data_IF_703184492383
#
_entry.id   IF_703184492383
#
_cell.length_a   1.000
_cell.length_b   1.000
_cell.length_c   1.000
_cell.angle_alpha   90.00
_cell.angle_beta   90.00
_cell.angle_gamma   90.00
#
_symmetry.space_group_name_H-M   'P 1'
#
loop_
_entity.id
_entity.type
_entity.pdbx_description
1 polymer ?
#
# COMPACT_ATOMS: atom_id res chain seq x y z
N UNK A 1 1.98 13.09 25.97
CA UNK A 1 1.02 12.42 25.60
C UNK A 1 1.04 11.23 26.52
N UNK A 2 0.31 10.79 27.66
CA UNK A 2 0.07 9.45 28.37
C UNK A 2 -0.05 8.38 27.32
N UNK A 3 0.64 7.49 27.54
CA UNK A 3 0.25 6.08 26.66
C UNK A 3 -1.19 5.41 26.91
N UNK A 4 -1.77 4.94 26.95
CA UNK A 4 -3.31 4.38 27.28
C UNK A 4 -2.37 2.58 26.73
N UNK A 5 -2.47 2.01 28.07
CA UNK A 5 -2.26 0.36 27.48
C UNK A 5 -3.04 -0.38 27.63
N UNK A 6 -3.72 -0.21 27.36
CA UNK A 6 -5.17 -1.10 26.93
C UNK A 6 -6.23 -0.16 25.65
N UNK A 7 -6.94 -1.05 25.13
CA UNK A 7 -7.57 -0.84 23.96
C UNK A 7 -8.83 0.25 25.05
N UNK A 8 -9.07 1.05 23.83
CA UNK A 8 -10.15 1.86 24.56
C UNK A 8 -11.37 1.59 23.08
N UNK A 9 -12.54 1.72 23.29
CA UNK A 9 -13.86 1.80 22.01
C UNK A 9 -13.36 3.65 21.46
N UNK A 10 -13.90 3.44 20.44
CA UNK A 10 -13.32 4.82 19.50
C UNK A 10 -15.01 5.36 19.83
N UNK A 11 -15.67 6.20 19.87
CA UNK A 11 -16.60 6.75 19.97
C UNK A 11 -16.86 7.01 18.21
N UNK A 12 -17.74 6.89 17.79
CA UNK A 12 -18.58 6.85 16.77
C UNK A 12 -18.40 5.46 15.49
N UNK A 13 -17.43 4.70 15.75
CA UNK A 13 -17.38 3.34 15.73
C UNK A 13 -17.50 2.13 16.57
N UNK A 14 -18.24 2.39 17.16
CA UNK A 14 -18.88 1.15 18.55
C UNK A 14 -19.47 0.19 17.49
N UNK A 15 -20.12 0.10 16.02
CA UNK A 15 -20.85 -1.08 15.65
C UNK A 15 -20.31 -0.75 14.18
N UNK A 16 -20.88 -2.05 13.10
CA UNK A 16 -20.53 -2.09 11.48
C UNK A 16 -19.49 -1.48 10.73
N UNK A 17 -18.47 -1.28 11.42
CA UNK A 17 -16.83 -1.23 11.32
C UNK A 17 -16.58 -2.51 10.11
N UNK A 18 -16.42 -2.56 8.69
CA UNK A 18 -16.18 -3.30 7.92
C UNK A 18 -14.27 -3.39 7.50
N UNK A 19 -13.69 -2.27 7.54
CA UNK A 19 -12.69 -2.37 7.02
C UNK A 19 -12.07 -1.31 7.81
N UNK A 20 -10.44 -1.46 7.81
CA UNK A 20 -9.53 -0.30 8.83
C UNK A 20 -8.39 -0.31 7.53
N UNK A 21 -8.45 1.38 7.44
CA UNK A 21 -7.27 1.32 6.92
C UNK A 21 -6.49 2.41 7.74
N UNK A 22 -4.71 2.39 8.10
CA UNK A 22 -4.03 3.12 8.55
C UNK A 22 -2.87 3.56 8.06
N UNK A 23 -2.73 4.62 7.73
CA UNK A 23 -1.49 5.50 7.50
C UNK A 23 -0.69 5.75 9.02
N UNK A 24 -0.08 6.38 8.55
CA UNK A 24 1.33 7.20 9.17
C UNK A 24 0.67 8.14 10.67
N UNK A 25 0.10 8.63 10.25
CA UNK A 25 -0.59 10.16 11.55
C UNK A 25 -2.18 9.95 11.38
N UNK A 26 -2.56 9.31 10.51
CA UNK A 26 -4.23 8.96 10.19
C UNK A 26 -4.59 7.52 10.28
N UNK A 27 -5.81 7.52 10.30
CA UNK A 27 -6.95 6.17 10.56
C UNK A 27 -8.18 6.59 9.65
N UNK A 28 -8.68 5.42 8.87
CA UNK A 28 -9.95 5.32 7.99
C UNK A 28 -10.52 4.31 8.52
N UNK A 29 -11.87 4.38 8.57
CA UNK A 29 -13.29 3.32 8.94
C UNK A 29 -13.76 2.94 7.42
N UNK A 30 -13.94 1.98 7.14
CA UNK A 30 -15.07 1.68 6.39
C UNK A 30 -16.28 0.97 7.07
N UNK A 31 -17.37 1.45 6.69
CA UNK A 31 -18.36 0.76 7.90
C UNK A 31 -19.22 -0.30 6.22
N UNK A 32 -20.23 -1.05 7.31
CA UNK A 32 -20.53 -2.18 6.26
C UNK A 32 -21.94 -1.22 5.20
N UNK A 33 -22.10 -0.44 5.42
CA UNK A 33 -23.01 0.54 4.56
C UNK A 33 -22.26 1.27 3.40
N UNK A 34 -20.95 1.11 3.28
CA UNK A 34 -20.20 1.51 2.11
C UNK A 34 -19.38 3.41 2.68
N UNK A 35 -20.30 3.84 3.73
CA UNK A 35 -19.91 5.17 3.97
C UNK A 35 -18.49 4.65 4.88
N UNK A 36 -17.65 5.84 4.78
CA UNK A 36 -16.19 6.49 5.74
C UNK A 36 -16.29 7.22 6.42
N UNK A 37 -15.37 6.85 7.70
CA UNK A 37 -15.07 7.86 8.42
C UNK A 37 -13.29 7.63 8.45
N UNK A 38 -12.90 9.50 9.01
CA UNK A 38 -11.57 9.13 8.87
C UNK A 38 -11.58 10.32 10.25
N UNK A 39 -10.01 9.89 10.91
CA UNK A 39 -9.20 10.73 12.06
C UNK A 39 -8.12 10.77 12.21
N UNK A 40 -7.39 11.73 12.73
CA UNK A 40 -5.90 11.86 12.77
C UNK A 40 -5.67 12.93 12.25
N UNK A 41 -4.01 12.91 11.78
CA UNK A 41 -3.53 14.18 11.01
C UNK A 41 -4.53 14.71 9.91
N UNK A 42 -4.61 15.81 9.56
CA UNK A 42 -5.56 16.34 8.83
C UNK A 42 -4.18 17.56 7.58
N UNK A 43 -2.86 17.23 8.22
CA UNK A 43 -2.03 18.75 7.60
C UNK A 43 -1.92 18.43 5.95
N UNK A 44 -2.09 17.26 5.47
CA UNK A 44 -1.98 17.33 4.15
C UNK A 44 -3.65 17.02 3.33
N UNK A 45 -4.77 17.24 4.05
CA UNK A 45 -6.09 16.92 3.96
C UNK A 45 -6.46 15.32 3.42
N UNK A 46 -5.70 14.28 4.39
CA UNK A 46 -5.73 12.81 4.24
C UNK A 46 -7.09 12.65 4.76
N UNK A 47 -7.97 13.39 5.93
CA UNK A 47 -9.09 12.74 6.02
C UNK A 47 -10.56 12.97 5.32
N UNK A 48 -10.29 13.33 4.01
CA UNK A 48 -11.12 14.14 2.36
C UNK A 48 -11.86 15.32 2.99
N UNK A 49 -11.91 15.30 4.17
CA UNK A 49 -12.92 17.29 3.98
C UNK A 49 -12.29 18.07 3.82
N UNK A 50 -13.19 19.20 3.15
CA UNK A 50 -12.80 20.27 2.55
C UNK A 50 -12.13 21.00 4.15
N UNK A 51 -13.12 21.12 4.96
CA UNK A 51 -12.28 21.92 6.39
C UNK A 51 -10.61 21.27 6.40
N UNK A 52 -9.98 21.64 6.14
CA UNK A 52 -7.89 21.72 6.51
C UNK A 52 -8.16 22.18 8.22
N UNK A 53 -8.88 21.75 9.23
CA UNK A 53 -8.46 20.98 10.37
C UNK A 53 -7.47 20.35 10.56
N UNK A 54 -6.43 20.73 10.98
CA UNK A 54 -4.95 20.13 11.07
C UNK A 54 -4.95 19.01 11.87
N UNK A 55 -6.20 18.14 12.81
CA UNK A 55 -6.57 17.15 13.38
C UNK A 55 -7.65 16.82 13.64
N UNK A 56 -7.93 15.71 13.62
CA UNK A 56 -9.85 15.30 13.77
C UNK A 56 -8.77 13.81 15.27
N UNK A 57 -9.44 14.39 16.00
CA UNK A 57 -9.46 13.05 17.59
C UNK A 57 -10.42 12.51 17.47
N UNK A 58 -11.58 12.34 17.01
CA UNK A 58 -12.43 11.59 16.65
C UNK A 58 -12.87 11.27 15.14
N UNK A 59 -13.42 9.78 14.88
CA UNK A 59 -13.81 9.50 13.82
C UNK A 59 -15.07 10.85 12.86
N UNK A 60 -14.63 11.37 11.64
CA UNK A 60 -15.85 12.17 10.58
C UNK A 60 -15.83 11.45 9.65
N UNK A 61 -17.47 11.61 9.39
CA UNK A 61 -17.39 11.39 7.58
C UNK A 61 -16.70 11.57 6.54
N UNK A 62 -16.56 11.16 6.07
CA UNK A 62 -15.97 11.64 4.60
C UNK A 62 -17.49 11.82 3.64
N UNK A 63 -17.71 13.25 3.29
CA UNK A 63 -18.76 13.57 2.58
C UNK A 63 -18.79 13.21 1.07
N UNK A 64 -19.58 13.04 0.75
CA UNK A 64 -20.18 12.53 -0.87
C UNK A 64 -19.60 11.14 -0.96
N UNK A 65 -18.73 9.94 0.18
CA UNK A 65 -18.05 9.49 -0.85
C UNK A 65 -19.55 8.19 0.30
N UNK A 66 -19.41 7.14 -0.81
CA UNK A 66 -20.71 6.22 -0.83
C UNK A 66 -20.40 4.98 -1.29
N UNK A 67 -21.13 4.03 -0.87
CA UNK A 67 -20.45 2.47 -2.07
C UNK A 67 -19.55 2.01 -1.89
N UNK A 68 -18.80 2.57 -0.61
CA UNK A 68 -17.15 2.04 -0.90
C UNK A 68 -16.74 0.59 -0.64
N UNK A 69 -16.09 -0.26 -1.44
CA UNK A 69 -15.92 -1.49 -1.28
C UNK A 69 -14.68 -1.88 -0.57
N UNK A 70 -13.59 -1.05 -0.86
CA UNK A 70 -11.87 -1.31 -0.55
C UNK A 70 -11.82 0.28 0.00
N UNK A 71 -11.11 -0.02 1.06
CA UNK A 71 -10.07 1.37 1.47
C UNK A 71 -8.71 1.15 1.76
N UNK A 72 -7.76 1.86 1.49
CA UNK A 72 -6.62 2.19 1.84
C UNK A 72 -6.19 3.10 2.24
N UNK A 73 -5.13 3.42 3.21
CA UNK A 73 -4.45 4.35 3.66
C UNK A 73 -2.42 4.52 3.40
N UNK A 74 -1.89 5.11 2.83
CA UNK A 74 -1.00 5.76 2.50
C UNK A 74 -0.23 6.55 3.71
N UNK A 75 1.17 6.72 2.98
CA UNK A 75 1.53 7.48 4.92
C UNK A 75 0.68 8.94 5.11
N UNK A 76 0.68 10.07 3.75
CA UNK A 76 -0.35 10.81 3.87
C UNK A 76 -1.13 11.18 2.76
N UNK A 77 -2.10 9.88 2.56
CA UNK A 77 -3.28 10.13 1.26
C UNK A 77 -4.15 8.84 1.54
N UNK A 78 -5.48 8.73 1.08
CA UNK A 78 -5.75 7.67 1.10
C UNK A 78 -6.62 7.79 -0.33
N UNK A 79 -7.11 6.04 -0.35
CA UNK A 79 -7.70 6.00 -1.26
C UNK A 79 -9.22 5.10 -1.05
N UNK A 80 -10.04 4.92 -1.48
CA UNK A 80 -11.45 4.11 -1.91
C UNK A 80 -11.30 3.55 -2.90
N UNK A 81 -12.05 2.36 -3.32
CA UNK A 81 -12.44 1.95 -4.33
C UNK A 81 -13.90 1.29 -4.02
N UNK A 82 -14.97 1.98 -5.33
CA UNK A 82 -16.49 2.64 -5.40
C UNK A 82 -16.96 1.39 -6.36
N UNK A 83 -17.63 0.11 -5.74
CA UNK A 83 -17.96 -0.85 -6.26
C UNK A 83 -16.88 -2.32 -6.33
N UNK A 84 -16.41 -3.49 -7.17
CA UNK A 84 -15.94 -4.34 -7.42
C UNK A 84 -16.40 -4.76 -9.00
N UNK A 85 -16.05 -4.60 -9.86
CA UNK A 85 -15.25 -3.95 -10.83
C UNK A 85 -15.71 -2.26 -10.11
N UNK A 86 -15.03 -1.17 -10.22
CA UNK A 86 -15.36 0.09 -10.02
C UNK A 86 -14.25 1.08 -10.18
N UNK A 87 -14.76 2.82 -9.78
CA UNK A 87 -13.64 3.57 -9.83
C UNK A 87 -12.94 3.95 -8.27
N UNK A 88 -11.59 4.25 -8.86
CA UNK A 88 -10.66 4.59 -7.34
C UNK A 88 -10.56 5.83 -7.30
N UNK A 89 -11.34 6.17 -5.57
CA UNK A 89 -10.92 7.73 -5.38
C UNK A 89 -9.40 8.41 -4.56
N UNK A 90 -9.36 8.91 -4.78
CA UNK A 90 -7.96 9.34 -4.11
C UNK A 90 -8.27 10.67 -3.48
N UNK A 91 -7.50 10.97 -2.27
CA UNK A 91 -7.71 12.05 -1.64
C UNK A 91 -6.20 12.29 -0.51
N UNK A 92 -5.88 13.67 -0.34
CA UNK A 92 -4.81 13.61 0.77
C UNK A 92 -3.64 14.63 0.09
N UNK A 93 -2.55 14.11 0.91
CA UNK A 93 -1.32 14.57 0.18
C UNK A 93 -1.45 14.34 -1.78
N UNK A 94 -0.51 15.26 -2.58
CA UNK A 94 -0.58 15.55 -3.69
C UNK A 94 0.68 15.68 -4.70
N UNK A 95 1.53 16.17 -3.43
CA UNK A 95 3.09 17.03 -4.11
C UNK A 95 4.12 16.09 -5.08
N UNK A 96 3.26 14.57 -5.11
CA UNK A 96 4.04 13.35 -5.52
C UNK A 96 3.32 12.46 -6.72
N UNK A 97 2.22 13.69 -7.01
CA UNK A 97 0.88 12.84 -7.54
C UNK A 97 0.15 11.18 -6.72
N UNK A 98 0.42 11.21 -5.85
CA UNK A 98 0.25 10.26 -5.01
C UNK A 98 -1.84 9.74 -5.60
N UNK A 99 -2.78 10.93 -5.51
CA UNK A 99 -3.65 11.17 -6.12
C UNK A 99 -3.77 10.59 -7.09
N UNK A 100 -3.26 11.02 -8.42
CA UNK A 100 -3.28 10.37 -9.52
C UNK A 100 -4.50 10.89 -10.55
N UNK A 101 -5.18 11.97 -10.09
CA UNK A 101 -5.94 12.92 -10.79
C UNK A 101 -5.50 13.91 -12.51
N UNK A 102 -4.35 13.12 -12.38
CA UNK A 102 -3.88 14.46 -13.32
C UNK A 102 -2.83 15.52 -13.21
N UNK A 103 -2.78 15.88 -12.32
CA UNK A 103 -2.15 16.90 -11.74
C UNK A 103 -1.26 16.41 -10.45
N UNK A 104 0.05 17.57 -10.47
CA UNK A 104 0.39 17.55 -8.42
C UNK A 104 -0.12 19.22 -8.17
N UNK A 105 -0.52 18.86 -6.84
CA UNK A 105 -0.75 19.94 -5.50
C UNK A 105 -0.55 19.77 -4.45
N UNK A 106 -0.23 20.37 -3.60
CA UNK A 106 0.35 20.43 -2.35
C UNK A 106 -0.89 19.36 -1.50
N UNK A 107 -2.38 19.52 -1.80
CA UNK A 107 -3.60 18.91 -1.20
C UNK A 107 -4.58 18.87 -2.31
N UNK A 108 -5.15 17.28 -2.06
CA UNK A 108 -6.41 16.95 -2.17
C UNK A 108 -7.23 16.40 -1.43
N UNK A 109 -8.46 17.88 -0.82
CA UNK A 109 -9.04 17.50 0.47
C UNK A 109 -9.99 16.83 0.22
N UNK A 110 -10.39 16.54 -0.88
CA UNK A 110 -12.09 15.83 -1.01
C UNK A 110 -11.62 14.49 -2.27
N UNK A 111 -12.31 13.55 -1.86
CA UNK A 111 -12.40 12.45 -3.15
C UNK A 111 -12.29 12.74 -4.07
N UNK A 112 -11.07 12.33 -5.27
CA UNK A 112 -11.02 12.98 -6.19
C UNK A 112 -10.95 11.99 -6.80
N UNK A 113 -11.15 11.34 -8.31
CA UNK A 113 -11.33 10.65 -9.11
C UNK A 113 -10.04 9.92 -9.97
N UNK A 114 -9.58 9.26 -9.56
CA UNK A 114 -8.10 8.70 -10.36
C UNK A 114 -8.69 8.52 -12.26
N UNK A 115 -7.90 9.04 -12.67
CA UNK A 115 -7.85 9.44 -14.44
C UNK A 115 -7.38 7.83 -15.06
N UNK A 116 -8.71 7.42 -15.55
CA UNK A 116 -8.49 6.16 -16.75
C UNK A 116 -8.59 5.00 -15.65
N UNK A 117 -9.33 5.15 -14.23
CA UNK A 117 -9.43 3.87 -13.78
C UNK A 117 -10.74 3.67 -13.15
N UNK A 118 -11.28 3.09 -13.77
CA UNK A 118 -13.15 3.09 -13.88
C UNK A 118 -13.09 1.46 -13.42
N UNK A 119 -11.97 0.59 -13.66
CA UNK A 119 -12.57 -1.37 -13.51
C UNK A 119 -11.54 -1.73 -12.74
N UNK A 120 -11.28 -1.26 -11.35
CA UNK A 120 -10.35 -1.59 -10.78
C UNK A 120 -11.03 -2.77 -10.24
N UNK A 121 -10.66 -4.02 -9.56
CA UNK A 121 -11.24 -4.94 -8.43
C UNK A 121 -9.71 -4.75 -6.71
N UNK A 122 -8.81 -3.98 -6.89
CA UNK A 122 -8.29 -3.46 -6.02
C UNK A 122 -7.46 -2.38 -5.73
N UNK A 123 -7.44 -2.05 -4.81
CA UNK A 123 -6.18 -0.50 -4.58
C UNK A 123 -5.59 -1.00 -3.80
N UNK A 124 -3.95 -0.20 -3.52
CA UNK A 124 -3.33 -0.25 -2.65
C UNK A 124 -2.25 0.79 -2.41
N UNK A 125 -2.00 1.67 -1.78
CA UNK A 125 -1.34 2.94 -1.39
C UNK A 125 -0.32 2.56 -0.46
N UNK A 126 0.88 2.91 -0.86
CA UNK A 126 2.04 2.90 -0.42
C UNK A 126 2.47 4.52 0.07
N UNK A 127 3.72 4.65 0.46
CA UNK A 127 4.54 5.74 1.17
C UNK A 127 3.96 7.09 0.21
N UNK A 128 3.93 7.60 -0.68
CA UNK A 128 3.96 8.28 -1.90
C UNK A 128 3.53 7.41 -2.98
N UNK A 129 2.72 6.32 -3.40
CA UNK A 129 2.50 6.06 -4.60
C UNK A 129 1.11 5.05 -4.62
N UNK A 130 0.36 4.73 -5.67
CA UNK A 130 -0.85 4.13 -5.24
C UNK A 130 -1.16 3.27 -6.63
N UNK A 131 -1.28 1.82 -6.06
CA UNK A 131 -1.74 0.97 -7.37
C UNK A 131 -2.90 0.69 -7.55
N UNK A 132 -3.44 -0.03 -8.92
CA UNK A 132 -4.66 -0.41 -8.50
C UNK A 132 -4.49 -2.10 -9.32
N UNK A 133 -5.72 -2.90 -9.49
CA UNK A 133 -5.51 -3.82 -10.07
C UNK A 133 -6.76 -4.22 -10.42
N UNK A 134 -6.69 -4.32 -12.19
CA UNK A 134 -7.80 -4.73 -12.88
C UNK A 134 -8.11 -6.43 -12.74
N UNK A 135 -9.75 -6.55 -13.18
CA UNK A 135 -10.18 -8.12 -13.38
C UNK A 135 -9.26 -8.95 -13.84
N UNK A 136 -8.44 -8.33 -15.29
CA UNK A 136 -7.78 -9.43 -15.88
C UNK A 136 -6.79 -9.51 -15.26
N UNK A 137 -6.11 -9.03 -14.41
CA UNK A 137 -5.20 -9.29 -13.68
C UNK A 137 -4.07 -8.05 -14.00
N UNK A 138 -3.93 -7.26 -14.68
CA UNK A 138 -3.20 -5.85 -15.17
C UNK A 138 -3.38 -5.29 -14.20
N UNK A 139 -1.69 -4.43 -13.80
CA UNK A 139 -2.29 -3.53 -12.55
C UNK A 139 -1.47 -1.94 -13.47
N UNK A 140 -1.33 -0.72 -12.80
CA UNK A 140 -1.44 0.68 -13.39
C UNK A 140 -1.10 1.20 -11.97
N UNK A 141 0.00 1.80 -11.55
CA UNK A 141 0.48 2.61 -10.47
C UNK A 141 0.68 3.87 -10.96
N UNK A 142 0.32 5.03 -10.27
CA UNK A 142 0.49 6.56 -10.29
C UNK A 142 1.25 6.70 -8.64
N UNK A 143 1.56 8.70 -8.86
CA UNK A 143 2.24 9.17 -7.97
C UNK A 143 3.84 9.09 -7.80
N UNK A 144 4.48 8.98 -6.80
CA UNK A 144 6.18 9.16 -6.61
C UNK A 144 6.95 7.61 -7.37
N UNK A 145 8.00 7.87 -8.44
CA UNK A 145 8.62 6.54 -8.88
C UNK A 145 10.06 7.08 -9.26
N UNK A 146 10.58 7.70 -7.98
CA UNK A 146 11.67 7.67 -8.11
C UNK A 146 13.09 6.69 -7.63
N UNK A 147 12.05 5.96 -7.25
CA UNK A 147 13.03 4.17 -6.79
C UNK A 147 12.29 3.29 -7.55
N UNK A 148 11.94 3.10 -8.77
CA UNK A 148 11.04 2.72 -9.66
C UNK A 148 9.61 2.12 -8.87
N UNK A 149 9.08 2.57 -7.90
CA UNK A 149 7.39 2.03 -7.16
C UNK A 149 6.83 1.39 -8.21
N UNK A 150 6.62 2.61 -9.49
CA UNK A 150 5.18 2.02 -10.13
C UNK A 150 5.54 1.06 -11.46
N UNK A 151 6.82 0.39 -11.32
CA UNK A 151 6.92 -0.74 -12.13
C UNK A 151 6.78 -0.85 -13.83
N UNK A 152 6.97 0.39 -14.08
CA UNK A 152 6.80 0.62 -15.95
C UNK A 152 8.11 0.65 -16.59
N UNK A 153 9.20 -0.23 -15.71
CA UNK A 153 10.29 -0.23 -16.44
C UNK A 153 11.38 0.79 -16.69
N UNK A 154 10.98 1.72 -15.69
CA UNK A 154 11.77 3.01 -15.74
C UNK A 154 11.56 3.77 -14.46
N UNK A 155 12.44 5.02 -14.28
CA UNK A 155 12.12 5.74 -13.28
C UNK A 155 11.28 7.06 -13.50
N UNK A 156 11.35 6.94 -14.80
CA UNK A 156 10.17 8.32 -15.66
C UNK A 156 8.89 8.01 -15.99
N UNK A 157 7.89 8.65 -15.80
CA UNK A 157 8.34 10.02 -14.68
C UNK A 157 8.38 10.28 -13.68
N UNK A 158 8.86 10.72 -13.17
CA UNK A 158 9.51 10.42 -11.57
C UNK A 158 8.45 10.81 -10.59
N UNK A 159 7.09 11.44 -11.25
CA UNK A 159 5.93 11.53 -10.29
C UNK A 159 4.81 11.61 -11.82
N UNK A 160 3.92 10.14 -11.65
CA UNK A 160 3.20 9.98 -12.50
C UNK A 160 1.90 10.33 -12.01
N UNK A 161 1.21 11.92 -12.57
CA UNK A 161 0.04 12.26 -12.23
C UNK A 161 -1.14 11.24 -12.78
N UNK A 162 -0.80 10.27 -14.11
CA UNK A 162 -2.06 9.46 -14.03
C UNK A 162 -1.06 7.96 -14.22
N UNK A 163 -1.97 6.64 -14.11
CA UNK A 163 -1.74 5.17 -13.76
C UNK A 163 -0.56 5.26 -15.20
N UNK A 164 0.21 4.49 -14.49
CA UNK A 164 1.28 3.87 -15.42
C UNK A 164 1.42 2.03 -15.30
N UNK A 165 0.88 1.63 -16.53
CA UNK A 165 1.20 0.20 -16.42
C UNK A 165 2.29 -0.44 -16.19
N UNK A 166 2.09 -1.43 -15.08
CA UNK A 166 3.03 -2.30 -14.78
C UNK A 166 3.45 -3.00 -15.51
N UNK A 167 5.12 -3.26 -16.38
CA UNK A 167 5.23 -4.14 -17.50
C UNK A 167 5.44 -5.05 -17.07
N UNK A 168 5.22 -6.60 -18.03
CA UNK A 168 5.50 -8.03 -17.78
C UNK A 168 4.32 -8.36 -16.46
N UNK A 169 3.59 -8.12 -16.09
CA UNK A 169 2.57 -8.12 -15.20
C UNK A 169 0.99 -8.34 -15.91
N UNK A 170 0.40 -9.35 -15.91
CA UNK A 170 -0.92 -9.25 -16.18
C UNK A 170 -1.70 -10.64 -15.38
N UNK A 171 -1.56 -11.20 -14.79
CA UNK A 171 -1.82 -12.13 -13.62
C UNK A 171 -2.20 -11.54 -12.25
N UNK A 172 -1.95 -11.05 -12.02
CA UNK A 172 -1.86 -10.88 -10.43
C UNK A 172 -3.43 -10.94 -10.12
N UNK A 173 -3.16 -11.55 -8.28
CA UNK A 173 -4.27 -11.80 -8.06
C UNK A 173 -4.47 -10.91 -6.79
N UNK A 174 -3.50 -10.36 -6.42
CA UNK A 174 -3.43 -9.54 -4.94
C UNK A 174 -2.38 -7.87 -5.22
N UNK A 175 -2.40 -7.90 -4.18
CA UNK A 175 -1.11 -6.51 -4.44
C UNK A 175 -1.12 -5.87 -2.73
N UNK A 176 0.02 -5.62 -2.61
CA UNK A 176 0.40 -5.05 -0.98
C UNK A 176 1.55 -4.22 -1.50
N UNK A 177 1.72 -2.89 -0.91
CA UNK A 177 2.43 -1.53 -1.53
C UNK A 177 3.23 -0.94 0.06
N UNK A 178 4.63 -0.96 0.47
CA UNK A 178 5.07 -0.56 1.08
C UNK A 178 5.61 1.26 0.84
N UNK A 179 6.55 1.48 1.51
CA UNK A 179 6.97 2.93 1.25
C UNK A 179 7.32 3.34 -0.05
N UNK A 180 8.30 2.48 -1.07
CA UNK A 180 8.40 2.92 -2.06
C UNK A 180 8.60 1.62 -2.76
N UNK A 181 8.37 0.55 -2.60
CA UNK A 181 7.90 -0.43 -3.25
C UNK A 181 7.10 -1.31 -3.29
N UNK A 182 6.40 -1.96 -3.93
CA UNK A 182 5.31 -2.56 -4.26
C UNK A 182 5.17 -4.41 -4.62
N UNK A 183 4.63 -5.00 -4.17
CA UNK A 183 4.55 -6.71 -4.41
C UNK A 183 3.25 -6.94 -5.28
N UNK A 184 2.72 -8.17 -5.98
CA UNK A 184 2.16 -8.84 -6.79
C UNK A 184 1.89 -10.08 -6.26
N UNK A 185 0.98 -10.74 -5.85
CA UNK A 185 1.05 -11.99 -5.35
C UNK A 185 0.21 -12.60 -7.03
N UNK A 186 0.81 -13.94 -7.86
CA UNK A 186 0.39 -14.13 -9.25
C UNK A 186 -0.71 -15.22 -9.10
N UNK A 187 -1.26 -15.51 -9.75
CA UNK A 187 -2.22 -16.69 -10.29
C UNK A 187 -1.59 -17.94 -10.06
N UNK A 188 -0.34 -17.83 -10.42
CA UNK A 188 0.88 -18.69 -10.33
C UNK A 188 1.17 -19.46 -8.47
N UNK A 189 0.79 -18.67 -7.74
CA UNK A 189 0.85 -18.60 -6.20
C UNK A 189 2.85 -18.11 -5.84
N UNK A 190 3.29 -17.36 -7.46
CA UNK A 190 4.46 -16.57 -7.51
C UNK A 190 4.33 -15.00 -6.54
N UNK A 191 5.06 -15.04 -5.34
CA UNK A 191 5.23 -13.04 -5.57
C UNK A 191 6.14 -12.64 -6.34
N UNK A 192 5.79 -11.47 -6.91
CA UNK A 192 6.83 -10.20 -7.68
C UNK A 192 6.86 -9.11 -6.78
N UNK A 193 7.81 -8.64 -7.26
CA UNK A 193 8.11 -7.33 -6.12
C UNK A 193 9.20 -6.45 -6.86
N UNK A 194 8.63 -4.98 -6.88
CA UNK A 194 9.45 -4.08 -7.82
C UNK A 194 9.49 -2.39 -6.46
N UNK A 195 10.63 -1.98 -7.08
CA UNK A 195 10.67 -0.59 -6.73
C UNK A 195 12.16 -0.35 -5.44
N UNK A 196 12.38 -0.30 -4.22
CA UNK A 196 13.16 -0.11 -3.92
C UNK A 196 13.56 -1.15 -3.05
N UNK A 197 14.97 -1.60 -3.24
CA UNK A 197 15.79 -2.50 -2.62
C UNK A 197 16.67 -2.61 -1.85
N UNK A 198 17.33 -1.81 -1.17
CA UNK A 198 18.56 -1.54 -0.34
C UNK A 198 18.24 -2.38 0.63
N UNK A 199 17.25 -2.68 1.38
CA UNK A 199 17.11 -3.23 2.55
C UNK A 199 16.33 -4.62 2.49
N UNK A 200 16.99 -4.90 0.69
CA UNK A 200 16.38 -6.16 0.43
C UNK A 200 14.14 -6.60 0.06
N UNK A 201 13.79 -5.75 0.14
CA UNK A 201 12.50 -5.74 0.53
C UNK A 201 11.41 -6.15 -0.63
N UNK A 202 12.61 -6.46 -1.63
CA UNK A 202 11.90 -7.35 -3.01
C UNK A 202 11.92 -8.83 -2.88
N UNK A 203 12.78 -9.17 -2.09
CA UNK A 203 12.96 -10.47 -1.78
C UNK A 203 13.27 -11.39 -3.09
N UNK A 204 13.92 -10.76 -3.63
CA UNK A 204 14.41 -11.32 -5.03
C UNK A 204 16.63 -12.26 -4.73
N UNK A 205 16.25 -12.48 -3.60
CA UNK A 205 17.59 -12.98 -2.70
C UNK A 205 19.06 -11.87 -3.20
N UNK A 206 18.81 -10.18 -3.54
CA UNK A 206 19.42 -10.04 -3.69
C UNK A 206 19.32 -8.19 -3.14
N UNK A 207 20.51 -7.76 -2.79
CA UNK A 207 20.66 -5.91 -2.92
C UNK A 207 20.72 -5.40 -4.01
N UNK A 208 20.94 -6.01 -4.76
CA UNK A 208 21.53 -5.48 -6.64
C UNK A 208 20.71 -4.90 -6.90
N UNK A 209 20.95 -3.94 -7.59
CA UNK A 209 19.88 -3.34 -8.74
C UNK A 209 20.11 -2.20 -9.79
N UNK A 210 19.35 -1.51 -10.51
CA UNK A 210 19.86 -0.34 -11.43
C UNK A 210 20.26 0.91 -9.42
N UNK A 211 21.13 1.49 -9.85
CA UNK A 211 21.42 3.10 -9.48
C UNK A 211 19.91 4.16 -9.78
N UNK A 212 19.21 4.06 -8.83
CA UNK A 212 17.98 5.13 -8.84
C UNK A 212 18.40 6.16 -7.70
N UNK A 213 19.06 7.33 -8.19
CA UNK A 213 19.56 8.44 -7.76
C UNK A 213 20.54 8.13 -6.34
N UNK A 214 21.11 7.20 -6.63
CA UNK A 214 21.95 6.89 -5.07
C UNK A 214 21.50 5.54 -4.70
N UNK A 215 20.12 5.22 -4.61
CA UNK A 215 19.68 3.72 -3.94
C UNK A 215 19.48 2.64 -5.11
N UNK A 216 19.41 1.54 -4.63
CA UNK A 216 19.44 0.25 -5.56
C UNK A 216 17.70 0.30 -5.46
N UNK A 217 17.45 0.06 -6.71
CA UNK A 217 16.18 -0.17 -7.12
C UNK A 217 15.75 -1.40 -8.30
N UNK A 218 14.72 -2.33 -8.52
CA UNK A 218 13.81 -3.04 -10.01
C UNK A 218 13.16 -2.13 -10.58
N UNK A 219 12.88 -1.41 -11.62
CA UNK A 219 11.80 -0.68 -12.44
C UNK A 219 10.56 -1.65 -13.14
N UNK A 220 10.81 -2.66 -12.66
CA UNK A 220 10.36 -3.62 -13.45
C UNK A 220 9.73 -5.12 -12.07
N UNK A 221 8.79 -5.91 -12.13
CA UNK A 221 8.69 -6.89 -11.49
C UNK A 221 9.65 -8.18 -11.21
N UNK A 222 10.52 -8.63 -10.06
CA UNK A 222 10.95 -9.57 -10.29
C UNK A 222 10.34 -10.25 -9.25
N UNK A 223 10.70 -12.30 -9.06
CA UNK A 223 9.98 -13.33 -8.47
C UNK A 223 10.74 -12.64 -7.01
N UNK A 224 10.44 -13.09 -6.21
CA UNK A 224 10.58 -13.60 -4.81
C UNK A 224 10.92 -15.08 -4.69
N UNK A 225 11.79 -15.27 -4.25
CA UNK A 225 12.62 -16.57 -4.05
C UNK A 225 12.10 -16.99 -3.00
N UNK A 226 12.66 -18.59 -3.01
CA UNK A 226 12.47 -19.65 -2.03
C UNK A 226 10.75 -19.61 -1.42
N UNK A 227 10.00 -18.80 -1.59
CA UNK A 227 8.34 -18.81 -1.29
C UNK A 227 8.01 -19.35 -2.77
N UNK A 228 7.02 -20.23 -2.08
CA UNK A 228 5.95 -21.66 -2.89
C UNK A 228 4.41 -21.12 -2.00
N UNK A 229 3.77 -21.40 -3.09
CA UNK A 229 2.34 -21.62 -2.82
C UNK A 229 1.56 -20.65 -1.95
N UNK A 230 2.49 -19.25 -1.85
CA UNK A 230 1.33 -18.03 -1.65
C UNK A 230 0.23 -17.80 -1.88
N UNK A 231 -0.63 -17.40 -0.94
CA UNK A 231 -2.26 -17.34 -0.45
C UNK A 231 -2.38 -16.29 -0.47
N UNK A 232 -1.34 -15.05 0.13
CA UNK A 232 -1.85 -14.08 0.98
C UNK A 232 -0.58 -13.15 0.91
N UNK A 233 -0.28 -12.16 0.46
CA UNK A 233 1.11 -10.89 0.62
C UNK A 233 0.70 -9.44 1.38
N UNK A 234 1.30 -8.90 2.15
CA UNK A 234 1.32 -8.05 3.13
C UNK A 234 3.10 -7.45 2.48
N UNK A 235 2.64 -5.60 3.03
CA UNK A 235 4.23 -5.24 2.69
C UNK A 235 3.60 -4.24 4.12
N UNK A 236 4.60 -4.20 5.15
CA UNK A 236 4.82 -2.22 5.80
C UNK A 236 6.15 -1.65 5.28
N UNK A 237 6.56 -1.16 6.00
CA UNK A 237 7.48 0.70 5.58
C UNK A 237 8.55 0.05 4.32
N UNK A 238 9.49 -0.97 5.35
CA UNK A 238 10.49 -1.50 4.49
C UNK A 238 10.40 -2.94 4.71
N UNK A 239 9.51 -3.56 5.01
CA UNK A 239 9.71 -4.90 4.80
C UNK A 239 7.92 -5.82 3.67
N UNK A 240 8.28 -6.96 3.83
CA UNK A 240 6.94 -7.77 3.05
C UNK A 240 6.94 -9.26 3.66
N UNK A 241 5.92 -9.55 4.01
CA UNK A 241 5.70 -10.80 4.40
C UNK A 241 4.62 -11.84 3.48
N UNK A 242 4.41 -13.05 3.62
CA UNK A 242 3.86 -13.62 2.38
C UNK A 242 3.52 -15.14 3.03
N UNK A 243 2.36 -15.45 2.94
CA UNK A 243 2.10 -16.45 3.40
C UNK A 243 1.51 -17.49 2.69
N UNK A 244 1.21 -18.91 2.77
CA UNK A 244 0.83 -20.16 1.83
C UNK A 244 -0.54 -20.94 2.28
N UNK A 245 -1.59 -21.16 1.63
CA UNK A 245 -2.47 -21.89 2.46
C UNK A 245 -1.75 -23.24 3.41
N UNK A 246 -0.67 -23.93 3.43
CA UNK A 246 -0.39 -24.44 4.24
C UNK A 246 0.03 -23.99 5.35
N UNK A 247 -0.39 -22.70 5.97
CA UNK A 247 -0.19 -22.53 7.28
C UNK A 247 1.65 -21.17 7.51
N UNK A 248 2.18 -21.90 6.24
CA UNK A 248 3.73 -21.49 6.54
C UNK A 248 3.81 -19.57 6.33
N UNK A 249 4.65 -18.45 6.94
CA UNK A 249 5.10 -17.42 6.73
C UNK A 249 6.15 -17.49 6.47
N UNK A 250 6.49 -16.50 5.59
CA UNK A 250 8.12 -15.86 5.16
C UNK A 250 8.28 -14.48 5.43
N UNK A 251 8.71 -13.78 5.81
CA UNK A 251 9.04 -12.84 5.82
C UNK A 251 10.51 -11.95 5.46
N UNK A 252 10.98 -10.97 4.85
CA UNK A 252 11.82 -10.51 4.15
C UNK A 252 11.79 -9.11 4.15
N UNK A 253 13.10 -8.25 3.72
CA UNK A 253 13.45 -7.35 4.05
C UNK A 253 14.51 -6.41 5.29
N UNK A 254 13.86 -5.52 5.90
CA UNK A 254 14.31 -4.50 6.81
C UNK A 254 13.94 -5.50 8.27
N UNK A 255 14.95 -5.75 9.13
CA UNK A 255 14.78 -6.25 10.90
C UNK A 255 15.36 -5.63 11.60
N UNK A 256 15.95 -4.30 11.62
CA UNK A 256 16.41 -3.65 12.98
C UNK A 256 15.20 -3.45 14.13
N UNK A 257 14.07 -3.36 13.86
CA UNK A 257 12.76 -3.50 15.00
C UNK A 257 12.26 -4.87 15.12
N UNK A 258 13.23 -5.88 14.83
CA UNK A 258 12.73 -7.23 14.87
C UNK A 258 11.09 -7.81 13.84
N UNK A 259 11.22 -6.72 13.15
CA UNK A 259 9.65 -7.11 11.83
C UNK A 259 9.29 -8.43 11.50
N UNK A 260 10.73 -9.04 10.94
CA UNK A 260 10.49 -10.40 10.47
C UNK A 260 10.17 -11.53 11.24
N UNK A 261 10.31 -10.91 12.60
CA UNK A 261 9.46 -12.03 13.27
C UNK A 261 10.16 -13.32 13.88
N UNK A 262 11.63 -12.90 13.48
CA UNK A 262 12.31 -14.44 13.17
C UNK A 262 12.90 -14.60 14.86
N UNK A 263 12.85 -13.83 15.67
CA UNK A 263 13.55 -13.86 17.33
C UNK A 263 14.60 -12.94 17.00
N UNK A 264 15.23 -12.30 16.18
CA UNK A 264 16.19 -11.80 15.76
C UNK A 264 16.05 -10.48 15.54
N UNK A 265 16.86 -9.67 15.48
CA UNK A 265 16.88 -7.89 14.74
C UNK A 265 18.54 -8.17 14.23
N UNK A 266 18.50 -7.44 12.81
CA UNK A 266 19.31 -7.09 12.04
C UNK A 266 19.58 -6.01 11.50
N UNK A 267 20.08 -5.38 11.50
CA UNK A 267 20.65 -3.92 10.62
C UNK A 267 21.42 -4.36 9.04
N UNK A 268 22.03 -5.77 8.96
CA UNK A 268 21.70 -5.80 7.39
C UNK A 268 20.67 -6.59 6.51
N UNK A 269 20.72 -6.14 5.44
CA UNK A 269 19.08 -6.36 4.84
C UNK A 269 18.85 -8.30 4.52
N UNK A 270 17.73 -8.24 4.62
CA UNK A 270 17.28 -9.52 4.72
C UNK A 270 16.63 -9.42 2.87
N UNK A 271 17.45 -9.75 2.06
CA UNK A 271 17.21 -9.39 0.86
C UNK A 271 16.28 -11.45 0.22
N UNK A 272 16.83 -12.51 1.24
CA UNK A 272 16.54 -14.05 1.10
C UNK A 272 14.80 -13.72 2.35
N UNK A 273 13.39 -14.33 1.52
CA UNK A 273 12.62 -14.11 2.99
C UNK A 273 13.12 -15.30 3.96
N UNK A 274 12.34 -15.42 4.74
CA UNK A 274 13.16 -16.24 6.03
C UNK A 274 11.69 -16.66 6.31
N UNK A 275 11.65 -17.59 6.93
CA UNK A 275 10.57 -18.49 7.14
C UNK A 275 10.34 -18.23 8.69
N UNK A 276 9.28 -17.46 9.33
CA UNK A 276 8.78 -17.58 10.55
C UNK A 276 8.40 -18.57 11.16
N UNK A 277 9.31 -19.34 12.25
CA UNK A 277 9.32 -20.42 12.89
C UNK A 277 8.17 -20.20 14.09
N UNK A 278 7.56 -21.29 14.56
CA UNK A 278 6.87 -21.44 16.01
C UNK A 278 4.96 -20.40 15.58
N UNK A 279 4.75 -20.76 14.63
CA UNK A 279 3.24 -20.04 14.90
C UNK A 279 2.27 -21.63 14.66
N UNK A 280 1.40 -21.03 15.34
CA UNK A 280 0.52 -22.27 16.12
C UNK A 280 -0.25 -22.60 14.01
N UNK A 281 -0.11 -24.06 14.03
CA UNK A 281 -0.36 -24.44 12.88
C UNK A 281 -2.34 -24.94 13.46
N UNK A 282 -3.08 -24.03 12.72
CA UNK A 282 -4.84 -24.04 12.94
C UNK A 282 -4.93 -25.48 12.25
#
# INVERSE_FOLDING_TARGET
SECVPTPQPMPGLDSGVAELALGEGHGCARRTDGTVACWGDNSHGQLGRADLSLVATSPQEVPGLSGVSQLWAGTSHSCALLGSPGQVMCWGRNDRAQVGNGETSDVVSTPTAVAGVDDAVEVVAGGSHSCARRADGTVACWGYNYLGALGNGSTSPTRATSPQEVVELSDAVALAAGDHFTCALRSSQVVSCWGHNADGQLGDGTTEGLNCSGRVCKTAPVDVVVVSGATTINAGHLHACAASGAGQLWCWGYNLGGQLGTGSVSSDPTPTPIEVAGLPTR
#
